data_IF_160848887043
#
_entry.id   IF_160848887043
#
_cell.length_a   1.000
_cell.length_b   1.000
_cell.length_c   1.000
_cell.angle_alpha   90.00
_cell.angle_beta   90.00
_cell.angle_gamma   90.00
#
_symmetry.space_group_name_H-M   'P 1'
#
loop_
_entity.id
_entity.type
_entity.pdbx_description
1 polymer ?
#
# COMPACT_ATOMS: atom_id res chain seq x y z
N UNK A 1 -4.80 47.73 36.83
CA UNK A 1 -6.13 46.76 36.16
C UNK A 1 -6.28 46.79 34.93
N UNK A 2 -6.45 47.93 34.22
CA UNK A 2 -7.04 48.26 32.63
C UNK A 2 -6.53 47.54 31.36
N UNK A 3 -5.37 47.43 31.80
CA UNK A 3 -3.91 47.34 30.62
C UNK A 3 -4.10 45.47 30.25
N UNK A 4 -4.38 44.77 31.60
CA UNK A 4 -4.32 43.63 30.79
C UNK A 4 -5.68 43.06 30.28
N UNK A 5 -6.53 43.75 30.55
CA UNK A 5 -7.79 43.34 29.83
C UNK A 5 -7.88 43.30 28.34
N UNK A 6 -7.25 44.40 27.97
CA UNK A 6 -7.06 44.44 26.42
C UNK A 6 -5.97 43.85 25.78
N UNK A 7 -5.07 43.52 26.37
CA UNK A 7 -4.25 42.22 25.98
C UNK A 7 -4.53 41.13 25.76
N UNK A 8 -5.49 40.62 26.68
CA UNK A 8 -6.00 39.14 26.67
C UNK A 8 -7.30 39.62 25.08
N UNK A 9 -7.93 40.42 25.17
CA UNK A 9 -8.99 40.41 24.26
C UNK A 9 -7.71 40.42 22.88
N UNK A 10 -6.90 40.48 22.83
CA UNK A 10 -5.92 40.55 21.81
C UNK A 10 -5.73 39.55 21.35
N UNK A 11 -4.89 39.20 22.28
CA UNK A 11 -4.19 37.36 22.51
C UNK A 11 -5.57 36.24 21.69
N UNK A 12 -6.84 36.94 22.29
CA UNK A 12 -7.68 35.92 21.82
C UNK A 12 -8.12 36.23 20.29
N UNK A 13 -8.09 37.18 19.96
CA UNK A 13 -8.01 37.43 18.17
C UNK A 13 -7.40 37.09 17.65
N UNK A 14 -5.59 37.14 18.31
CA UNK A 14 -4.86 36.44 17.42
C UNK A 14 -4.75 34.76 17.68
N UNK A 15 -5.16 34.46 18.19
CA UNK A 15 -5.68 32.44 18.22
C UNK A 15 -7.09 32.43 17.46
N UNK A 16 -8.18 33.03 17.45
CA UNK A 16 -9.11 33.08 17.24
C UNK A 16 -8.57 32.44 15.19
N UNK A 17 -7.95 33.72 14.77
CA UNK A 17 -7.19 33.92 13.40
C UNK A 17 -6.54 32.56 13.21
N UNK A 18 -5.76 32.04 14.00
CA UNK A 18 -4.53 31.06 14.17
C UNK A 18 -5.45 30.05 14.34
N UNK A 19 -6.61 29.52 14.82
CA UNK A 19 -7.73 28.29 15.07
C UNK A 19 -8.40 28.24 13.64
N UNK A 20 -8.65 29.51 13.19
CA UNK A 20 -9.36 29.38 12.25
C UNK A 20 -8.36 28.54 10.86
N UNK A 21 -7.25 29.56 10.96
CA UNK A 21 -6.20 28.92 9.57
C UNK A 21 -5.56 27.80 9.64
N UNK A 22 -5.18 27.08 10.78
CA UNK A 22 -5.38 25.92 11.72
C UNK A 22 -6.04 24.72 10.55
N UNK A 23 -7.45 24.88 11.28
CA UNK A 23 -8.74 24.43 10.73
C UNK A 23 -8.67 24.26 9.27
N UNK A 24 -8.22 25.67 8.63
CA UNK A 24 -8.12 25.49 7.17
C UNK A 24 -7.65 24.60 6.30
N UNK A 25 -6.41 24.88 6.95
CA UNK A 25 -5.01 24.02 6.67
C UNK A 25 -5.34 22.83 6.50
N UNK A 26 -5.95 22.34 8.00
CA UNK A 26 -6.45 20.55 7.99
C UNK A 26 -7.58 20.17 7.01
N UNK A 27 -8.53 21.53 6.82
CA UNK A 27 -9.49 21.01 5.54
C UNK A 27 -8.66 20.78 4.45
N UNK A 28 -7.98 21.55 4.33
CA UNK A 28 -7.24 21.35 2.92
C UNK A 28 -6.15 19.94 3.15
N UNK A 29 -5.28 19.72 3.86
CA UNK A 29 -4.80 18.60 3.98
C UNK A 29 -5.79 17.11 4.34
N UNK A 30 -6.70 17.52 5.06
CA UNK A 30 -7.59 16.04 3.78
C UNK A 30 -8.55 16.16 3.38
N UNK A 31 -8.28 17.46 2.32
CA UNK A 31 -8.78 17.54 0.92
C UNK A 31 -7.54 16.38 0.09
N UNK A 32 -6.64 16.10 0.56
CA UNK A 32 -5.59 15.69 0.29
C UNK A 32 -5.24 14.71 0.41
N UNK A 33 -6.80 13.73 -0.47
CA UNK A 33 -6.65 12.44 0.23
C UNK A 33 -5.89 11.47 -0.72
N UNK A 34 -4.60 12.02 -1.98
CA UNK A 34 -3.45 11.54 -2.31
C UNK A 34 -2.13 11.52 -1.39
N UNK A 35 -2.37 11.08 -0.06
CA UNK A 35 -1.33 10.66 0.48
C UNK A 35 -0.39 9.40 0.19
N UNK A 36 0.65 9.53 -0.74
CA UNK A 36 1.76 8.66 -0.99
C UNK A 36 1.81 7.51 -0.38
N UNK A 37 0.73 6.66 -0.61
CA UNK A 37 0.87 5.10 -0.17
C UNK A 37 1.97 4.73 0.71
N UNK A 38 3.44 4.98 -0.19
CA UNK A 38 4.85 4.86 0.16
C UNK A 38 5.10 3.31 0.10
N UNK A 39 4.09 2.22 -0.06
CA UNK A 39 4.04 0.96 -0.42
C UNK A 39 4.08 0.70 -2.60
N UNK A 40 2.91 2.00 -2.72
CA UNK A 40 3.42 1.86 -4.19
C UNK A 40 4.25 2.95 -4.84
N UNK A 41 4.97 3.76 -4.24
CA UNK A 41 5.56 5.11 -4.65
C UNK A 41 7.18 4.80 -4.22
N UNK A 42 7.30 3.69 -3.42
CA UNK A 42 8.75 3.38 -3.53
C UNK A 42 9.39 3.07 -4.73
N UNK A 43 10.19 4.18 -5.10
CA UNK A 43 11.49 4.00 -6.02
C UNK A 43 12.16 2.98 -5.87
N UNK A 44 12.57 2.08 -4.75
CA UNK A 44 12.99 0.65 -4.85
C UNK A 44 12.65 -0.72 -5.36
N UNK A 45 10.85 -0.17 -5.57
CA UNK A 45 9.96 -1.50 -7.22
C UNK A 45 10.59 -1.08 -8.32
N UNK A 46 11.23 0.13 -8.77
CA UNK A 46 11.62 0.62 -10.05
C UNK A 46 13.03 -0.70 -10.08
N UNK A 47 12.16 -1.68 -10.99
CA UNK A 47 12.97 -2.09 -11.46
C UNK A 47 13.41 -3.96 -11.05
N UNK A 48 12.42 -3.96 -9.94
CA UNK A 48 11.99 -5.59 -10.05
C UNK A 48 11.41 -6.27 -10.91
N UNK A 49 11.58 -6.85 -12.08
CA UNK A 49 10.98 -7.91 -12.39
C UNK A 49 10.70 -8.58 -11.86
N UNK A 50 8.92 -8.93 -12.05
CA UNK A 50 7.94 -9.91 -11.41
C UNK A 50 8.20 -11.16 -12.11
N UNK A 51 8.95 -11.30 -10.99
CA UNK A 51 9.32 -13.56 -11.11
C UNK A 51 7.99 -14.58 -11.97
N UNK A 52 6.99 -14.04 -11.80
CA UNK A 52 6.07 -14.61 -12.50
C UNK A 52 6.06 -14.95 -13.79
N UNK A 53 7.12 -14.59 -14.38
CA UNK A 53 7.57 -15.53 -15.93
C UNK A 53 7.91 -16.80 -15.80
N UNK A 54 8.35 -17.66 -15.00
CA UNK A 54 8.73 -18.82 -14.44
C UNK A 54 7.36 -19.46 -13.67
N UNK A 55 6.75 -18.97 -13.24
CA UNK A 55 5.81 -19.60 -12.53
C UNK A 55 4.85 -20.66 -13.12
N UNK A 56 4.60 -20.53 -14.52
CA UNK A 56 4.05 -21.68 -15.45
C UNK A 56 5.21 -22.63 -15.67
N UNK A 57 6.08 -22.61 -15.56
CA UNK A 57 7.03 -23.70 -15.62
C UNK A 57 6.45 -24.82 -14.80
N UNK A 58 5.99 -24.24 -13.57
CA UNK A 58 6.07 -25.44 -12.22
C UNK A 58 4.61 -25.83 -12.83
N UNK A 59 4.27 -25.49 -13.59
CA UNK A 59 2.21 -25.67 -13.90
C UNK A 59 3.05 -26.78 -14.50
N UNK A 60 3.58 -27.02 -15.84
CA UNK A 60 3.64 -27.86 -16.83
C UNK A 60 5.08 -28.88 -16.33
N UNK A 61 5.47 -28.95 -15.19
CA UNK A 61 6.41 -29.46 -14.40
C UNK A 61 5.53 -31.12 -13.66
N UNK A 62 4.32 -30.20 -12.99
CA UNK A 62 3.28 -30.62 -12.19
C UNK A 62 2.52 -31.65 -13.11
N UNK A 63 2.51 -31.09 -14.48
CA UNK A 63 1.56 -31.51 -15.22
C UNK A 63 1.79 -33.34 -15.97
N UNK A 64 3.35 -32.76 -16.47
CA UNK A 64 4.33 -33.94 -16.58
C UNK A 64 4.13 -34.73 -15.57
N UNK A 65 4.62 -34.45 -14.52
CA UNK A 65 5.17 -35.48 -13.51
C UNK A 65 3.68 -36.36 -13.10
N UNK A 66 2.41 -35.92 -12.75
CA UNK A 66 1.18 -36.76 -12.68
C UNK A 66 1.27 -37.54 -14.09
N UNK A 67 1.28 -37.21 -15.03
CA UNK A 67 1.00 -37.95 -16.29
C UNK A 67 2.11 -39.05 -16.72
N UNK A 68 2.76 -38.93 -16.09
CA UNK A 68 4.02 -40.30 -16.05
C UNK A 68 4.24 -40.58 -15.29
N UNK A 69 3.34 -40.37 -14.04
CA UNK A 69 3.20 -41.15 -12.48
C UNK A 69 1.94 -42.40 -13.03
N UNK A 70 1.03 -41.72 -13.58
CA UNK A 70 0.05 -42.48 -14.12
C UNK A 70 0.25 -43.44 -15.32
N UNK A 71 1.24 -43.00 -15.83
CA UNK A 71 1.46 -44.12 -17.14
C UNK A 71 2.37 -45.22 -16.72
N UNK A 72 3.27 -44.61 -16.02
CA UNK A 72 3.63 -45.60 -14.74
C UNK A 72 2.95 -46.88 -13.96
N UNK A 73 1.80 -46.36 -13.25
CA UNK A 73 1.10 -47.03 -12.92
C UNK A 73 0.43 -48.21 -13.53
N UNK A 74 0.13 -47.56 -14.79
CA UNK A 74 -0.76 -48.58 -16.11
C UNK A 74 0.11 -49.27 -16.52
N UNK A 75 1.43 -49.02 -17.28
CA UNK A 75 1.76 -50.17 -17.62
C UNK A 75 2.48 -51.32 -16.70
N UNK A 76 2.81 -50.58 -15.28
CA UNK A 76 3.45 -51.49 -14.25
C UNK A 76 2.44 -52.60 -13.83
N UNK A 77 1.11 -52.04 -13.74
CA UNK A 77 -0.22 -52.76 -13.91
C UNK A 77 -0.24 -54.17 -14.90
N UNK A 78 0.22 -53.33 -16.14
CA UNK A 78 -0.39 -54.47 -16.95
C UNK A 78 1.25 -55.52 -17.01
N UNK A 79 1.81 -55.27 -15.95
CA UNK A 79 3.25 -56.13 -16.58
C UNK A 79 2.92 -57.37 -15.30
N UNK A 80 1.90 -56.87 -15.10
CA UNK A 80 2.18 -57.87 -13.40
C UNK A 80 0.99 -58.77 -13.79
#
# INVERSE_FOLDING_TARGET
MALFIRQDDNRSELQSKLAAELQERAKERAKMTDRPDGVSDSQYIKGTKTTTSLAWVWIVIILLAVGISIWLMIVGLAQR
#
